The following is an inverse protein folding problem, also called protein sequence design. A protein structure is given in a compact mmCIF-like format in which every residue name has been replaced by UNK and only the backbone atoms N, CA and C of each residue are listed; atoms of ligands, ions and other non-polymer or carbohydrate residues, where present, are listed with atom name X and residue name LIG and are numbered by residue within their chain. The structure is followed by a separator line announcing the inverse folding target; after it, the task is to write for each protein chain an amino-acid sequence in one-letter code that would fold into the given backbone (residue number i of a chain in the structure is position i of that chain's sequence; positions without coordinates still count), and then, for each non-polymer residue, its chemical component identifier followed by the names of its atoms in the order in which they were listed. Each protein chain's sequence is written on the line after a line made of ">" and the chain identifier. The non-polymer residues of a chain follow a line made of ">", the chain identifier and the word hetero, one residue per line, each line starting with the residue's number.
data_IF_201969330700
#
_entry.id   IF_201969330700
#
_cell.length_a   1.000
_cell.length_b   1.000
_cell.length_c   1.000
_cell.angle_alpha   90.00
_cell.angle_beta   90.00
_cell.angle_gamma   90.00
#
_symmetry.space_group_name_H-M   'P 1'
#
loop_
_entity.id
_entity.type
_entity.pdbx_description
1 polymer ?
#
# COMPACT_ATOMS: atom_id res chain seq x y z
N UNK A 1 -1.24 7.99 3.08
CA UNK A 1 -2.84 8.29 4.09
C UNK A 1 -2.59 8.37 5.37
N UNK A 2 -3.62 9.81 5.81
CA UNK A 2 -3.17 10.10 7.53
C UNK A 2 -4.69 9.29 8.29
N UNK A 3 -5.79 8.33 7.34
CA UNK A 3 -6.62 7.87 7.88
C UNK A 3 -6.26 6.99 9.54
N UNK A 4 -6.83 7.28 10.38
CA UNK A 4 -6.54 6.87 11.94
C UNK A 4 -7.50 5.70 12.01
N UNK A 5 -7.37 4.69 12.49
CA UNK A 5 -8.29 3.72 13.04
C UNK A 5 -8.12 3.23 14.05
N UNK A 6 -9.06 2.88 15.14
CA UNK A 6 -8.76 2.76 16.14
C UNK A 6 -8.88 0.54 16.01
N UNK A 7 -8.50 0.37 17.30
CA UNK A 7 -8.12 -1.28 16.92
C UNK A 7 -9.15 -1.82 16.86
N UNK A 8 -10.91 -1.50 17.46
CA UNK A 8 -11.92 -2.08 16.99
C UNK A 8 -12.26 -1.95 15.43
N UNK A 9 -11.76 -1.17 15.14
CA UNK A 9 -12.05 -0.82 13.66
C UNK A 9 -11.07 -1.88 12.72
N UNK A 10 -9.94 -2.13 13.72
CA UNK A 10 -9.35 -3.01 12.71
C UNK A 10 -9.32 -4.35 12.72
N UNK A 11 -9.94 -4.56 14.04
CA UNK A 11 -10.45 -5.95 13.94
C UNK A 11 -11.92 -6.52 13.41
N UNK A 12 -12.74 -5.36 13.40
CA UNK A 12 -13.84 -5.82 12.49
C UNK A 12 -13.60 -5.81 10.73
N UNK A 13 -12.42 -4.74 10.32
CA UNK A 13 -11.80 -5.11 8.98
C UNK A 13 -11.25 -6.80 8.61
N UNK A 14 -10.44 -6.92 9.80
CA UNK A 14 -9.73 -8.25 9.43
C UNK A 14 -10.85 -9.23 9.29
N UNK A 15 -11.80 -9.59 9.64
CA UNK A 15 -13.15 -10.16 9.85
C UNK A 15 -13.86 -10.27 8.39
N UNK A 16 -13.50 -9.23 7.72
CA UNK A 16 -14.38 -8.34 6.29
C UNK A 16 -13.39 -9.01 4.92
N UNK A 17 -13.87 -10.52 4.47
CA UNK A 17 -13.50 -10.75 2.74
C UNK A 17 -12.91 -9.23 2.11
N UNK A 18 -13.78 -8.36 2.12
CA UNK A 18 -13.48 -7.21 1.29
C UNK A 18 -12.50 -6.34 1.64
N UNK A 19 -11.45 -6.51 2.52
CA UNK A 19 -10.56 -5.62 3.53
C UNK A 19 -9.24 -6.72 3.27
N UNK A 20 -7.95 -6.18 3.18
CA UNK A 20 -6.65 -7.26 2.69
C UNK A 20 -5.95 -6.04 3.70
N UNK A 21 -5.27 -6.77 4.58
CA UNK A 21 -4.37 -6.20 5.52
C UNK A 21 -3.20 -6.98 5.05
N UNK A 22 -1.82 -6.06 5.29
CA UNK A 22 -0.54 -6.24 4.96
C UNK A 22 0.52 -5.84 6.08
N UNK A 23 1.36 -6.09 6.58
CA UNK A 23 2.68 -5.10 7.40
C UNK A 23 3.63 -5.84 6.58
N UNK A 24 4.92 -5.12 6.84
CA UNK A 24 6.21 -5.22 6.22
C UNK A 24 7.26 -4.98 6.89
N UNK A 25 7.59 -5.85 7.05
CA UNK A 25 9.35 -6.10 8.00
C UNK A 25 10.44 -5.71 6.82
N UNK A 26 11.17 -4.89 7.22
CA UNK A 26 12.45 -5.14 6.38
C UNK A 26 14.04 -5.24 7.39
N UNK A 27 14.48 -6.58 6.60
CA UNK A 27 16.09 -6.76 7.32
C UNK A 27 17.41 -6.50 6.06
N UNK A 28 18.17 -5.44 6.73
CA UNK A 28 18.93 -5.60 5.67
C UNK A 28 20.13 -6.01 6.33
N UNK A 29 21.41 -6.01 5.61
CA UNK A 29 22.93 -6.14 6.10
C UNK A 29 23.04 -5.51 7.59
N UNK A 30 22.05 -4.29 7.87
CA UNK A 30 22.46 -3.31 8.67
C UNK A 30 21.70 -4.10 10.49
N UNK A 31 21.09 -4.65 9.84
CA UNK A 31 19.85 -5.68 11.00
C UNK A 31 18.69 -5.38 10.95
N UNK A 32 17.93 -5.64 11.22
CA UNK A 32 15.96 -5.43 12.08
C UNK A 32 15.41 -4.54 11.98
N UNK A 33 14.94 -4.16 10.95
CA UNK A 33 14.22 -2.58 10.34
C UNK A 33 13.02 -2.74 11.68
N UNK A 34 12.69 -4.08 11.60
CA UNK A 34 11.35 -3.80 12.60
C UNK A 34 10.12 -3.81 11.29
N UNK A 35 9.01 -3.74 12.10
CA UNK A 35 7.85 -2.39 11.05
C UNK A 35 7.74 -1.23 10.35
N UNK A 36 7.97 -1.95 8.83
CA UNK A 36 8.27 -0.43 8.75
C UNK A 36 6.90 -0.10 7.44
N UNK A 37 6.31 -0.89 7.24
CA UNK A 37 5.06 -0.28 6.23
C UNK A 37 3.62 -1.14 6.96
N UNK A 38 2.54 -0.48 6.57
CA UNK A 38 0.93 -1.37 6.58
C UNK A 38 0.51 -0.85 5.62
N UNK A 39 -0.44 -1.34 4.91
CA UNK A 39 -1.09 -1.63 3.94
C UNK A 39 -2.63 -2.13 4.29
N UNK A 40 -3.59 -0.89 3.97
CA UNK A 40 -4.76 -1.44 3.80
C UNK A 40 -5.45 -1.78 2.47
N UNK A 41 -5.95 -2.63 2.19
CA UNK A 41 -6.70 -2.25 0.65
C UNK A 41 -8.18 -2.67 0.72
N UNK A 42 -9.21 -2.19 0.45
CA UNK A 42 -10.22 -2.56 0.21
C UNK A 42 -10.75 -3.01 -1.41
N UNK A 43 -11.41 -4.01 -1.26
CA UNK A 43 -12.15 -4.76 -2.50
C UNK A 43 -13.41 -3.98 -2.95
N UNK A 44 -13.52 -3.36 -3.86
CA UNK A 44 -14.87 -3.23 -4.52
C UNK A 44 -15.07 -3.19 -5.85
N UNK A 45 -15.71 -4.47 -5.89
CA UNK A 45 -15.78 -5.52 -7.55
C UNK A 45 -14.43 -5.82 -7.73
N UNK A 46 -14.19 -5.24 -9.52
CA UNK A 46 -13.22 -5.89 -9.87
C UNK A 46 -11.90 -4.29 -9.40
N UNK A 47 -12.18 -3.66 -8.61
CA UNK A 47 -11.27 -2.69 -8.34
C UNK A 47 -10.52 -2.67 -6.53
N UNK A 48 -9.14 -2.98 -6.94
CA UNK A 48 -8.72 -2.90 -5.27
C UNK A 48 -8.25 -1.17 -5.43
N UNK A 49 -8.68 -0.93 -4.01
CA UNK A 49 -8.83 0.62 -3.75
C UNK A 49 -7.82 0.63 -2.54
N UNK A 50 -6.29 1.78 -2.18
CA UNK A 50 -5.51 1.58 -1.24
C UNK A 50 -6.17 2.64 -0.27
N UNK A 51 -7.26 2.15 0.73
CA UNK A 51 -7.48 3.03 1.78
C UNK A 51 -6.38 3.33 2.46
N UNK A 52 -5.55 2.77 2.90
CA UNK A 52 -4.02 3.53 4.07
C UNK A 52 -2.95 2.55 3.53
N UNK A 53 -1.87 3.62 3.35
CA UNK A 53 -0.59 3.30 3.36
C UNK A 53 0.19 4.06 4.01
N UNK A 54 0.95 3.32 4.95
CA UNK A 54 1.73 4.12 5.93
C UNK A 54 2.95 3.33 5.63
N UNK A 55 4.40 4.38 5.95
CA UNK A 55 5.35 3.50 6.00
C UNK A 55 6.72 4.91 7.06
N UNK A 56 7.23 4.10 7.21
CA UNK A 56 8.51 4.49 7.81
C UNK A 56 9.41 5.55 7.09
N UNK A 57 9.35 6.78 7.69
CA UNK A 57 10.74 7.53 6.94
C UNK A 57 12.03 6.88 6.83
N UNK A 58 12.25 6.21 7.67
CA UNK A 58 13.39 5.26 7.58
C UNK A 58 13.66 4.57 6.73
N UNK A 59 12.71 4.24 6.00
CA UNK A 59 12.85 3.28 4.56
C UNK A 59 12.36 3.58 3.23
N UNK A 60 12.21 4.82 3.59
CA UNK A 60 11.81 5.92 2.18
C UNK A 60 12.70 5.72 1.08
N UNK A 61 12.71 5.74 0.26
CA UNK A 61 13.51 5.75 -1.02
C UNK A 61 14.94 4.69 -0.94
N UNK A 62 14.29 4.04 -0.79
CA UNK A 62 15.33 2.92 -0.36
C UNK A 62 14.53 1.52 -1.22
N UNK A 63 14.03 1.76 -2.17
CA UNK A 63 13.34 1.02 -3.01
C UNK A 63 11.87 -0.10 -2.46
N UNK A 64 11.39 0.01 -0.87
CA UNK A 64 10.55 -0.45 -0.28
C UNK A 64 9.41 0.07 -0.97
N UNK A 65 9.17 1.12 -1.60
CA UNK A 65 7.84 1.61 -2.03
C UNK A 65 7.43 0.85 -3.68
N UNK A 66 8.57 0.83 -3.96
CA UNK A 66 8.76 -0.37 -5.23
C UNK A 66 8.42 -1.55 -5.50
N UNK A 67 8.90 -2.52 -4.07
CA UNK A 67 8.86 -3.44 -3.16
C UNK A 67 6.83 -3.97 -2.78
N UNK A 68 6.38 -2.63 -2.47
CA UNK A 68 5.41 -2.91 -1.89
C UNK A 68 4.11 -2.62 -3.00
N UNK A 69 4.62 -1.70 -4.01
CA UNK A 69 4.17 -1.26 -5.31
C UNK A 69 3.60 -2.78 -6.39
N UNK A 70 4.68 -3.77 -6.73
CA UNK A 70 5.14 -5.29 -6.63
C UNK A 70 4.18 -5.79 -6.46
N UNK A 71 4.32 -5.70 -5.05
CA UNK A 71 2.80 -6.82 -4.13
C UNK A 71 1.46 -6.33 -4.29
N UNK A 72 1.21 -5.24 -4.10
CA UNK A 72 -0.30 -4.57 -4.56
C UNK A 72 -0.24 -5.19 -6.09
N UNK A 73 0.70 -5.10 -7.05
CA UNK A 73 0.38 -5.70 -8.09
C UNK A 73 0.11 -6.91 -9.03
N UNK A 74 0.47 -7.72 -7.90
CA UNK A 74 0.39 -9.15 -7.74
C UNK A 74 -0.76 -9.65 -7.06
N UNK A 75 -1.18 -9.06 -5.92
CA UNK A 75 -2.54 -9.04 -5.30
C UNK A 75 -3.39 -8.91 -6.60
N UNK A 76 -3.31 -8.32 -7.27
CA UNK A 76 -4.46 -7.57 -8.13
C UNK A 76 -4.82 -8.45 -9.37
N UNK A 77 -3.26 -9.01 -9.69
CA UNK A 77 -3.34 -9.74 -10.82
C UNK A 77 -3.73 -11.33 -9.96
N UNK A 78 -3.83 -11.96 -9.11
CA UNK A 78 -4.49 -12.79 -8.32
C UNK A 78 -5.82 -13.02 -7.92
N UNK A 79 -6.53 -11.61 -7.71
CA UNK A 79 -7.65 -11.28 -7.73
C UNK A 79 -8.53 -10.76 -9.30
N UNK A 80 -7.84 -11.01 -10.06
CA UNK A 80 -8.47 -10.85 -11.48
C UNK A 80 -8.80 -9.19 -11.43
N UNK A 81 -8.06 -8.23 -10.46
CA UNK A 81 -8.58 -7.00 -10.71
C UNK A 81 -8.39 -6.04 -11.95
N UNK A 82 -9.40 -5.06 -12.19
CA UNK A 82 -9.09 -4.34 -14.01
C UNK A 82 -8.53 -2.90 -13.52
N UNK A 83 -8.74 -2.22 -11.69
CA UNK A 83 -7.79 -1.46 -11.80
C UNK A 83 -7.73 -0.71 -10.26
N UNK A 84 -6.36 -0.54 -10.55
CA UNK A 84 -5.98 -0.34 -8.50
C UNK A 84 -6.24 1.61 -8.46
N UNK A 85 -6.68 1.59 -7.49
CA UNK A 85 -6.94 3.24 -7.35
C UNK A 85 -6.54 3.75 -5.60
N UNK A 86 -5.99 4.73 -5.68
CA UNK A 86 -5.20 5.16 -4.31
C UNK A 86 -5.93 6.47 -3.73
N UNK A 87 -5.67 6.73 -2.84
CA UNK A 87 -5.97 8.43 -2.36
C UNK A 87 -4.72 8.73 -1.64
N UNK A 88 -4.35 10.26 -1.79
CA UNK A 88 -3.77 10.52 -0.80
C UNK A 88 -4.01 12.06 -0.51
N UNK A 89 -4.10 11.98 0.96
CA UNK A 89 -4.29 12.92 1.84
C UNK A 89 -2.85 13.64 1.99
N UNK A 90 -3.21 15.14 1.49
CA UNK A 90 -1.57 15.94 1.99
C UNK A 90 -1.61 16.09 4.12
N UNK A 91 -0.65 16.12 3.66
CA UNK A 91 -0.12 16.27 5.24
C UNK A 91 1.07 17.03 5.84
N UNK A 92 1.30 17.72 6.92
CA UNK A 92 2.71 18.44 7.36
C UNK A 92 3.77 16.75 7.19
N UNK A 93 3.24 15.66 7.43
CA UNK A 93 4.21 14.51 7.67
C UNK A 93 4.78 13.83 6.45
N UNK A 94 3.29 14.11 5.82
CA UNK A 94 3.86 13.11 4.45
C UNK A 94 3.91 13.95 3.11
N UNK A 95 4.32 15.08 2.78
CA UNK A 95 4.80 15.40 1.87
C UNK A 95 5.70 14.93 1.51
N UNK A 96 6.83 14.52 1.85
CA UNK A 96 7.81 13.39 1.07
C UNK A 96 7.43 12.55 0.04
N UNK A 97 6.08 12.16 -0.03
CA UNK A 97 5.31 10.75 -0.99
C UNK A 97 4.32 11.58 -1.94
N UNK A 98 4.46 12.85 -1.64
CA UNK A 98 3.44 13.42 -2.43
C UNK A 98 3.18 12.92 -4.00
N UNK A 99 4.40 12.85 -4.66
CA UNK A 99 4.63 12.48 -5.81
C UNK A 99 4.70 10.21 -5.94
N UNK A 100 4.46 9.91 -4.76
CA UNK A 100 4.59 8.34 -4.56
C UNK A 100 3.56 7.78 -6.06
N UNK A 101 2.42 7.90 -5.62
CA UNK A 101 1.50 7.50 -7.21
C UNK A 101 2.38 7.77 -8.61
N UNK A 102 2.20 9.36 -9.12
CA UNK A 102 3.16 9.30 -10.10
C UNK A 102 4.08 9.02 -10.53
N UNK A 103 5.00 8.73 -9.44
CA UNK A 103 6.32 8.01 -9.95
C UNK A 103 6.20 6.21 -9.87
N UNK A 104 4.87 5.83 -9.45
CA UNK A 104 4.40 4.51 -9.07
C UNK A 104 3.42 4.24 -10.86
N UNK A 105 3.70 5.49 -11.44
CA UNK A 105 2.95 4.96 -13.00
C UNK A 105 0.92 5.30 -12.83
N UNK A 106 0.61 5.65 -11.85
CA UNK A 106 -0.71 6.21 -11.26
C UNK A 106 -1.20 7.48 -12.33
N UNK A 107 -2.28 7.43 -13.04
CA UNK A 107 -2.49 8.33 -13.51
C UNK A 107 -3.73 9.16 -12.70
N UNK A 108 -3.76 10.34 -12.60
CA UNK A 108 -4.08 11.06 -11.76
C UNK A 108 -5.76 11.54 -11.91
N UNK A 109 -6.69 10.93 -10.94
CA UNK A 109 -8.04 11.22 -11.39
C UNK A 109 -8.69 12.46 -11.50
N UNK A 110 -8.17 12.62 -9.67
CA UNK A 110 -9.31 13.96 -9.31
C UNK A 110 -8.28 14.55 -8.71
N UNK A 111 -8.21 16.02 -8.37
CA UNK A 111 -7.77 16.98 -6.61
C UNK A 111 -8.38 17.24 -6.29
N UNK A 112 -8.85 17.73 -5.49
CA UNK A 112 -9.72 18.55 -3.95
C UNK A 112 -9.19 19.47 -3.48
N UNK A 113 -10.23 20.44 -3.37
CA UNK A 113 -9.62 22.33 -2.81
C UNK A 113 -8.80 21.85 -1.73
N UNK A 114 -9.08 20.59 -0.92
CA UNK A 114 -7.92 20.86 0.22
C UNK A 114 -6.97 19.71 -0.22
N UNK A 115 -6.52 19.44 -1.46
CA UNK A 115 -5.24 19.19 -2.18
C UNK A 115 -5.59 17.24 -2.28
N UNK A 116 -6.40 16.71 -1.36
CA UNK A 116 -6.99 14.99 -1.81
C UNK A 116 -6.50 15.37 -3.15
N UNK A 117 -5.81 13.68 -3.58
CA UNK A 117 -5.86 13.16 -4.66
C UNK A 117 -6.08 11.72 -4.79
N UNK A 118 -7.10 11.98 -6.08
CA UNK A 118 -7.24 10.67 -6.80
C UNK A 118 -6.47 9.93 -7.79
N UNK A 119 -6.04 8.56 -7.16
CA UNK A 119 -5.09 7.90 -8.32
C UNK A 119 -5.60 6.69 -9.13
N UNK A 120 -5.32 6.48 -10.17
CA UNK A 120 -5.83 5.06 -10.98
C UNK A 120 -4.67 4.64 -11.78
N UNK A 121 -4.66 3.41 -11.46
CA UNK A 121 -3.83 2.55 -12.43
C UNK A 121 -4.52 1.05 -13.34
N UNK A 122 -4.65 1.18 -14.29
CA UNK A 122 -5.41 0.46 -15.29
C UNK A 122 -4.48 -1.06 -15.77
N UNK A 123 -5.04 -1.99 -14.71
CA UNK A 123 -4.44 -3.29 -15.10
C UNK A 123 -4.36 -4.19 -16.20
N UNK A 124 -5.58 -3.63 -16.83
CA UNK A 124 -5.38 -3.53 -19.05
C UNK A 124 -4.16 -3.27 -19.71
N UNK A 125 -3.78 -2.48 -19.32
CA UNK A 125 -2.63 -1.30 -19.65
C UNK A 125 -0.87 -2.11 -19.45
N UNK A 126 -0.25 -1.84 -20.55
CA UNK A 126 1.48 -2.29 -19.76
C UNK A 126 1.54 -1.82 -18.56
N UNK A 127 2.15 -2.41 -17.38
CA UNK A 127 2.23 -2.05 -16.55
C UNK A 127 3.53 -1.28 -16.46
N UNK A 128 4.07 -0.69 -15.47
CA UNK A 128 5.44 0.48 -15.11
C UNK A 128 5.94 -0.85 -14.71
N UNK A 129 7.51 -0.54 -15.80
CA UNK A 129 8.63 -1.46 -15.57
C UNK A 129 9.54 -0.98 -14.22
N UNK A 130 8.96 -1.22 -12.54
CA UNK A 130 9.78 -1.23 -11.35
C UNK A 130 10.44 -1.61 -10.90
N UNK A 131 11.67 -1.83 -10.70
CA UNK A 131 12.83 -2.61 -10.39
C UNK A 131 12.98 -1.94 -9.31
N UNK A 132 13.51 -3.25 -8.26
CA UNK A 132 13.64 -3.52 -7.16
C UNK A 132 14.57 -4.40 -6.67
N UNK A 133 15.33 -4.03 -5.75
CA UNK A 133 16.63 -5.56 -4.69
C UNK A 133 15.69 -5.97 -3.58
N UNK A 134 14.84 -5.69 -3.46
CA UNK A 134 14.24 -6.06 -2.27
C UNK A 134 13.78 -7.41 -2.62
N UNK A 135 14.34 -8.53 -1.68
CA UNK A 135 13.60 -9.71 -1.87
C UNK A 135 13.06 -10.46 -0.91
N UNK A 136 11.43 -11.06 -1.49
CA UNK A 136 10.72 -11.71 -0.01
C UNK A 136 11.38 -12.70 0.38
N UNK A 137 11.18 -13.25 1.62
CA UNK A 137 12.49 -14.05 2.38
C UNK A 137 11.21 -14.68 2.99
N UNK A 138 9.61 -14.31 3.50
CA UNK A 138 8.36 -14.76 4.45
C UNK A 138 7.60 -13.90 3.96
N UNK A 139 6.40 -15.03 3.95
CA UNK A 139 4.69 -14.51 3.67
C UNK A 139 4.32 -14.88 4.89
N UNK A 140 3.79 -14.44 5.86
CA UNK A 140 2.69 -15.12 6.84
C UNK A 140 1.46 -14.64 6.11
N UNK A 141 0.03 -15.34 6.32
CA UNK A 141 -0.65 -14.71 6.70
C UNK A 141 -0.87 -13.85 7.74
N UNK A 142 -1.58 -13.18 8.39
CA UNK A 142 -1.99 -12.29 9.51
C UNK A 142 -2.57 -13.37 10.40
N UNK A 143 -2.30 -14.26 11.47
CA UNK A 143 -2.48 -14.80 12.11
C UNK A 143 -3.13 -14.23 13.66
N UNK A 144 -4.20 -13.80 13.29
CA UNK A 144 -4.68 -13.34 14.55
C UNK A 144 -4.49 -13.70 16.30
N UNK A 145 -4.48 -15.10 15.76
CA UNK A 145 -3.86 -15.85 17.41
C UNK A 145 -2.62 -15.13 17.79
N UNK A 146 -1.61 -14.80 17.25
CA UNK A 146 -0.10 -14.28 17.76
C UNK A 146 0.30 -12.85 17.75
N UNK A 147 -1.27 -11.67 18.15
CA UNK A 147 -1.06 -10.55 18.85
C UNK A 147 -1.50 -10.48 19.97
N UNK A 148 -1.30 -11.37 20.71
CA UNK A 148 -1.84 -11.58 22.04
C UNK A 148 -0.11 -11.02 23.03
#
# INVERSE_FOLDING_TARGET
>A
TTTRYTETQIRSMINNNMTILRYFRLKDNFGDNGLISSLIIKRQAKILFIDTWVMSCRVLSRGMEEFIFSEIITMAKCLKSTMVRGKYLPSKKNKLVSSLYERLGFKLIKKEPDGASYWELNMKEPLPKISHTIKRTKSKDLDLENWR
#
